data_IF_111506684730
#
_entry.id   IF_111506684730
#
_cell.length_a   1.000
_cell.length_b   1.000
_cell.length_c   1.000
_cell.angle_alpha   90.00
_cell.angle_beta   90.00
_cell.angle_gamma   90.00
#
_symmetry.space_group_name_H-M   'P 1'
#
loop_
_entity.id
_entity.type
_entity.pdbx_description
1 polymer ?
#
# COMPACT_ATOMS: atom_id res chain seq x y z
N UNK A 1 12.30 22.11 10.77
CA UNK A 1 12.31 20.70 11.09
C UNK A 1 13.25 19.83 10.27
N UNK A 2 14.32 19.53 11.04
CA UNK A 2 15.30 18.38 10.05
C UNK A 2 14.11 17.32 10.07
N UNK A 3 13.80 16.59 8.62
CA UNK A 3 12.97 15.53 8.20
C UNK A 3 13.83 14.61 8.70
N UNK A 4 13.60 13.64 9.41
CA UNK A 4 13.88 12.12 9.26
C UNK A 4 14.57 11.20 8.37
N UNK A 5 15.43 10.95 7.87
CA UNK A 5 15.53 10.32 6.86
C UNK A 5 16.75 8.67 7.13
N UNK A 6 15.72 7.70 6.37
CA UNK A 6 16.34 6.56 6.97
C UNK A 6 16.53 5.86 5.55
N UNK A 7 18.38 5.59 5.25
CA UNK A 7 18.96 5.04 4.00
C UNK A 7 18.97 5.89 3.04
N UNK A 8 18.66 7.27 3.22
CA UNK A 8 18.05 8.33 2.28
C UNK A 8 16.99 8.69 1.89
N UNK A 9 15.75 7.63 2.19
CA UNK A 9 14.58 7.61 1.99
C UNK A 9 14.10 8.80 3.06
N UNK A 10 13.28 10.08 2.26
CA UNK A 10 12.66 10.97 3.41
C UNK A 10 11.37 10.91 3.54
N UNK A 11 10.98 10.16 5.21
CA UNK A 11 10.14 9.73 5.98
C UNK A 11 8.72 10.93 6.02
N UNK A 12 8.89 12.15 5.96
CA UNK A 12 8.22 12.96 6.01
C UNK A 12 7.60 13.36 4.65
N UNK A 13 7.97 12.95 3.45
CA UNK A 13 7.52 12.71 1.73
C UNK A 13 6.67 11.31 1.76
N UNK A 14 7.43 10.06 2.07
CA UNK A 14 6.85 8.83 2.26
C UNK A 14 5.28 8.81 3.13
N UNK A 15 5.45 9.84 4.57
CA UNK A 15 4.02 9.97 4.86
C UNK A 15 3.37 10.69 4.46
N UNK A 16 3.13 12.20 3.59
CA UNK A 16 2.78 12.64 2.88
C UNK A 16 1.91 11.72 1.67
N UNK A 17 2.77 10.73 0.89
CA UNK A 17 2.36 9.62 -0.54
C UNK A 17 1.43 8.86 0.34
N UNK A 18 1.49 8.11 1.40
CA UNK A 18 0.71 7.21 2.44
C UNK A 18 -0.64 7.78 2.65
N UNK A 19 -0.62 9.18 3.37
CA UNK A 19 -1.82 9.87 3.38
C UNK A 19 -3.06 10.50 2.06
N UNK A 20 -2.07 10.86 1.24
CA UNK A 20 -2.63 11.21 -0.35
C UNK A 20 -3.30 9.83 -1.16
N UNK A 21 -2.53 8.46 -0.88
CA UNK A 21 -3.11 7.20 -1.26
C UNK A 21 -3.96 6.54 -0.26
N UNK A 22 -4.12 6.75 0.54
CA UNK A 22 -5.37 6.71 2.13
C UNK A 22 -6.38 6.98 1.37
N UNK A 23 -6.48 8.53 0.92
CA UNK A 23 -8.11 9.65 0.44
C UNK A 23 -7.99 8.52 -1.27
N UNK A 24 -7.11 8.46 -1.76
CA UNK A 24 -7.10 8.34 -3.24
C UNK A 24 -7.99 6.69 -3.30
N UNK A 25 -7.88 6.03 -2.19
CA UNK A 25 -8.51 4.50 -2.04
C UNK A 25 -9.46 4.11 -2.75
N UNK A 26 -10.71 5.09 -2.33
CA UNK A 26 -12.03 4.79 -2.90
C UNK A 26 -12.03 5.76 -4.43
N UNK A 27 -10.79 6.31 -4.96
CA UNK A 27 -10.89 5.94 -6.27
C UNK A 27 -10.42 5.09 -7.19
N UNK A 28 -8.98 4.36 -6.29
CA UNK A 28 -8.24 3.16 -6.32
C UNK A 28 -8.62 2.35 -6.66
N UNK A 29 -10.30 1.73 -5.66
CA UNK A 29 -11.13 0.54 -5.65
C UNK A 29 -11.81 0.48 -7.06
N UNK A 30 -12.06 1.33 -7.70
CA UNK A 30 -12.23 1.46 -8.91
C UNK A 30 -11.22 0.72 -10.02
N UNK A 31 -9.87 0.99 -9.57
CA UNK A 31 -8.78 0.56 -10.35
C UNK A 31 -8.27 -0.16 -10.06
N UNK A 32 -8.19 -0.73 -9.01
CA UNK A 32 -7.16 -1.92 -8.44
C UNK A 32 -7.52 -3.08 -9.06
N UNK A 33 -6.46 -3.25 -10.17
CA UNK A 33 -5.97 -4.07 -10.83
C UNK A 33 -4.85 -5.40 -10.02
N UNK A 34 -5.05 -6.54 -9.49
CA UNK A 34 -3.63 -7.07 -8.96
C UNK A 34 -3.23 -6.70 -7.21
N UNK A 35 -4.27 -6.52 -6.27
CA UNK A 35 -4.03 -6.99 -4.90
C UNK A 35 -2.87 -6.67 -4.00
N UNK A 36 -1.80 -5.33 -5.00
CA UNK A 36 -1.14 -4.81 -4.55
C UNK A 36 -1.03 -3.29 -4.98
N UNK A 37 -0.43 -2.60 -3.91
CA UNK A 37 -0.16 -1.15 -4.00
C UNK A 37 1.52 -1.04 -4.37
N UNK A 38 1.71 -0.10 -4.61
CA UNK A 38 3.50 -0.25 -5.10
C UNK A 38 3.48 1.53 -5.60
N UNK A 39 4.31 1.43 -4.03
CA UNK A 39 5.13 3.35 -3.65
C UNK A 39 6.49 3.35 -3.97
N UNK A 40 6.67 3.87 -5.27
CA UNK A 40 8.16 4.52 -5.59
C UNK A 40 8.92 5.05 -4.54
N UNK A 41 10.07 4.76 -3.94
CA UNK A 41 10.89 5.49 -3.29
C UNK A 41 12.16 6.41 -3.99
N UNK A 42 12.95 7.31 -3.33
CA UNK A 42 13.90 7.86 -3.72
C UNK A 42 15.16 6.76 -4.16
N UNK A 43 15.40 6.89 -5.47
CA UNK A 43 16.71 6.10 -5.34
C UNK A 43 17.86 6.13 -4.91
N UNK A 44 18.85 5.54 -4.66
CA UNK A 44 19.87 5.02 -3.65
C UNK A 44 20.86 5.81 -4.65
N UNK A 45 21.87 6.34 -3.75
CA UNK A 45 23.03 7.27 -4.25
C UNK A 45 24.24 6.24 -4.50
N UNK A 46 23.72 5.15 -4.04
CA UNK A 46 25.24 4.61 -4.01
C UNK A 46 24.52 3.13 -4.40
N UNK A 47 25.62 2.57 -5.22
CA UNK A 47 25.17 1.29 -6.27
C UNK A 47 25.20 0.17 -5.55
N UNK A 48 25.04 0.40 -4.01
CA UNK A 48 24.77 -0.97 -2.96
C UNK A 48 23.38 -1.30 -2.76
N UNK A 49 22.83 -2.36 -2.62
CA UNK A 49 21.62 -3.01 -1.68
C UNK A 49 21.29 -2.85 -0.88
N UNK A 50 20.64 -2.49 0.09
CA UNK A 50 20.35 -3.13 1.45
C UNK A 50 20.82 -4.00 1.64
N UNK A 51 21.12 -4.00 3.07
CA UNK A 51 21.19 -5.47 3.82
C UNK A 51 19.73 -5.84 4.11
N UNK A 52 19.48 -7.02 5.20
CA UNK A 52 18.34 -7.59 5.11
C UNK A 52 17.77 -6.65 6.78
N UNK A 53 19.05 -6.16 7.36
CA UNK A 53 18.74 -5.46 9.05
C UNK A 53 18.70 -4.06 8.21
N UNK A 54 18.94 -3.44 7.11
CA UNK A 54 18.57 -2.06 7.05
C UNK A 54 17.03 -2.14 6.29
N UNK A 55 16.82 -3.25 5.55
CA UNK A 55 15.28 -3.38 4.67
C UNK A 55 14.12 -3.92 5.88
N UNK A 56 14.83 -4.32 6.76
CA UNK A 56 13.61 -4.31 8.22
C UNK A 56 13.42 -3.20 9.19
N UNK A 57 14.41 -1.90 8.84
CA UNK A 57 14.64 -0.68 9.65
C UNK A 57 13.30 0.13 8.83
N UNK A 58 14.14 0.17 7.46
CA UNK A 58 12.74 0.51 6.45
C UNK A 58 11.40 0.30 6.82
N UNK A 59 11.27 -0.95 6.98
CA UNK A 59 9.75 -1.55 6.93
C UNK A 59 9.26 -1.14 8.24
N UNK A 60 10.08 -1.23 9.38
CA UNK A 60 9.45 -0.72 11.22
C UNK A 60 9.41 0.97 10.81
N UNK A 61 10.33 1.18 10.06
CA UNK A 61 10.03 3.04 10.09
C UNK A 61 8.74 3.23 9.28
N UNK A 62 8.00 2.60 8.76
CA UNK A 62 7.17 2.66 7.65
C UNK A 62 5.85 2.36 8.48
N UNK A 63 5.96 1.15 8.81
CA UNK A 63 4.98 0.92 9.82
C UNK A 63 4.52 2.26 10.66
N UNK A 64 5.45 2.31 11.64
CA UNK A 64 5.54 3.74 12.55
C UNK A 64 4.59 5.14 11.98
N UNK A 65 4.84 5.10 10.64
CA UNK A 65 4.38 6.51 10.21
C UNK A 65 2.91 6.77 10.37
N UNK A 66 2.20 7.50 10.58
CA UNK A 66 0.77 7.84 11.09
C UNK A 66 -0.28 7.89 9.48
N UNK A 67 0.46 8.09 8.44
CA UNK A 67 0.15 8.65 7.30
C UNK A 67 0.10 6.87 7.05
N UNK A 68 0.83 5.35 7.01
CA UNK A 68 0.70 4.09 7.14
C UNK A 68 -0.78 3.01 7.78
N UNK A 69 -0.43 4.29 8.78
CA UNK A 69 -1.56 3.99 10.29
C UNK A 69 -3.04 4.36 9.11
N UNK A 70 -3.24 5.14 8.84
CA UNK A 70 -3.98 5.94 8.25
C UNK A 70 -4.38 5.37 6.62
N UNK A 71 -3.29 4.49 5.96
CA UNK A 71 -3.77 4.02 4.88
C UNK A 71 -4.54 2.32 5.45
N UNK A 72 -3.89 1.95 6.33
CA UNK A 72 -4.43 0.62 6.96
C UNK A 72 -5.63 0.93 7.17
N UNK A 73 -6.06 1.39 8.19
CA UNK A 73 -7.56 1.88 8.52
C UNK A 73 -8.42 2.23 7.25
N UNK A 74 -8.30 2.74 6.15
CA UNK A 74 -9.01 2.80 5.36
C UNK A 74 -9.17 2.00 4.41
N UNK A 75 -7.79 0.93 4.42
CA UNK A 75 -7.78 -0.18 3.35
C UNK A 75 -8.57 -1.64 4.28
N UNK A 76 -9.08 -1.06 5.31
CA UNK A 76 -9.95 -1.79 6.13
C UNK A 76 -9.36 -3.66 6.25
N UNK A 77 -7.90 -4.10 5.99
CA UNK A 77 -6.90 -4.40 5.92
C UNK A 77 -5.64 -4.81 7.05
N UNK A 78 -5.13 -5.95 7.46
CA UNK A 78 -4.09 -6.03 8.31
C UNK A 78 -2.63 -6.38 7.16
N UNK A 79 -2.59 -4.60 6.19
CA UNK A 79 -1.42 -5.03 5.31
C UNK A 79 -0.38 -4.87 5.74
N UNK A 80 1.35 -5.46 5.92
CA UNK A 80 2.22 -4.73 5.71
C UNK A 80 3.09 -4.27 4.43
N UNK A 81 4.26 -3.19 5.04
CA UNK A 81 4.68 -2.70 4.02
C UNK A 81 6.29 -3.80 3.69
N UNK A 82 6.40 -4.19 2.50
CA UNK A 82 7.79 -5.00 2.01
C UNK A 82 8.98 -4.02 1.10
N UNK A 83 9.61 -4.00 1.96
CA UNK A 83 10.40 -3.01 0.98
C UNK A 83 11.27 -3.66 0.23
N UNK A 84 11.18 -3.15 -1.48
CA UNK A 84 11.68 -4.28 -2.51
C UNK A 84 13.11 -2.96 -3.05
N UNK A 85 14.06 -3.19 -3.83
CA UNK A 85 15.30 -3.08 -4.26
C UNK A 85 15.85 -3.78 -5.39
N UNK A 86 15.87 -3.39 -6.53
CA UNK A 86 16.78 -3.45 -7.92
C UNK A 86 17.30 -2.88 -8.41
N UNK A 87 19.07 -3.38 -8.80
CA UNK A 87 19.87 -2.67 -9.45
C UNK A 87 19.53 -2.97 -10.82
N UNK A 88 19.45 -1.48 -11.33
CA UNK A 88 19.39 -1.28 -12.43
C UNK A 88 20.44 -0.53 -13.50
N UNK A 89 20.28 -0.74 -14.64
CA UNK A 89 21.80 0.02 -15.75
C UNK A 89 21.72 1.72 -14.68
N UNK A 90 20.56 2.07 -14.20
CA UNK A 90 20.91 3.54 -14.14
C UNK A 90 21.21 4.01 -12.23
N UNK A 91 21.13 2.57 -11.68
CA UNK A 91 21.75 2.59 -10.56
C UNK A 91 20.37 1.58 -9.50
N UNK A 92 20.27 2.11 -8.27
CA UNK A 92 19.58 1.14 -7.71
C UNK A 92 17.89 1.82 -7.47
N UNK A 93 17.00 1.16 -8.27
CA UNK A 93 15.82 1.26 -8.00
C UNK A 93 14.76 0.67 -6.68
N UNK A 94 13.90 1.44 -6.23
CA UNK A 94 13.46 0.85 -4.50
C UNK A 94 12.22 1.12 -4.74
N UNK A 95 11.18 0.29 -4.11
CA UNK A 95 9.89 0.56 -3.73
C UNK A 95 9.18 -0.04 -2.56
N UNK A 96 7.98 0.42 -2.16
CA UNK A 96 7.05 -0.27 -1.12
C UNK A 96 6.37 -0.87 -1.96
N UNK A 97 6.42 -2.43 -1.68
CA UNK A 97 4.94 -3.22 -1.64
C UNK A 97 4.16 -3.65 -0.99
N UNK A 98 2.76 -3.13 -0.85
CA UNK A 98 2.22 -2.99 -0.21
C UNK A 98 0.67 -4.47 -0.61
N UNK A 99 1.06 -5.29 0.50
CA UNK A 99 -0.50 -6.46 -0.57
C UNK A 99 -1.41 -5.62 0.26
N UNK A 100 -2.59 -5.81 -0.41
CA UNK A 100 -4.25 -5.70 -0.01
C UNK A 100 -4.87 -6.44 -0.32
N UNK A 101 -5.73 -7.23 0.76
CA UNK A 101 -6.68 -8.37 0.19
C UNK A 101 -7.92 -7.28 -0.78
N UNK A 102 -8.41 -8.34 -1.94
CA UNK A 102 -9.64 -7.68 -3.23
C UNK A 102 -11.03 -7.55 -1.33
N UNK A 103 -11.29 -6.13 -1.50
CA UNK A 103 -12.64 -6.53 -0.80
C UNK A 103 -13.63 -7.26 -1.51
N UNK A 104 -14.18 -8.46 -0.56
CA UNK A 104 -14.93 -8.88 -0.72
C UNK A 104 -16.62 -8.02 -0.51
N UNK A 105 -16.81 -7.68 -1.63
CA UNK A 105 -18.06 -6.95 -1.58
C UNK A 105 -18.98 -7.77 -1.26
N UNK A 106 -19.27 -7.89 -0.10
CA UNK A 106 -20.82 -8.59 0.07
C UNK A 106 -21.64 -7.92 -0.94
N UNK A 107 -21.92 -8.30 -1.64
CA UNK A 107 -22.88 -8.12 -2.48
C UNK A 107 -24.41 -9.00 -1.23
N UNK A 108 -25.10 -8.00 -0.66
CA UNK A 108 -26.60 -8.45 -0.29
C UNK A 108 -27.64 -9.29 -0.81
N UNK A 109 -27.35 -10.71 -1.03
CA UNK A 109 -28.47 -11.20 -1.99
C UNK A 109 -29.63 -11.34 -1.46
N UNK A 110 -29.88 -10.03 -2.25
CA UNK A 110 -31.92 -9.60 -2.20
C UNK A 110 -32.21 -9.49 -3.32
N UNK A 111 -31.85 -10.52 -4.24
CA UNK A 111 -32.12 -10.67 -5.66
C UNK A 111 -32.89 -12.21 -5.83
N UNK A 112 -33.19 -12.94 -4.63
CA UNK A 112 -33.96 -14.13 -5.24
C UNK A 112 -35.15 -14.74 -4.30
N UNK A 113 -35.82 -13.67 -3.47
CA UNK A 113 -37.03 -14.09 -3.01
C UNK A 113 -38.51 -13.89 -3.43
N UNK A 114 -38.59 -12.44 -4.60
CA UNK A 114 -39.37 -12.29 -5.25
C UNK A 114 -39.91 -13.15 -6.84
N UNK A 115 -39.33 -14.13 -6.91
CA UNK A 115 -39.09 -14.70 -8.08
C UNK A 115 -40.62 -15.86 -7.33
N UNK A 116 -40.22 -16.38 -6.36
CA UNK A 116 -41.37 -17.82 -5.66
C UNK A 116 -42.68 -16.71 -5.65
N UNK A 117 -42.75 -15.91 -5.52
CA UNK A 117 -44.33 -15.50 -4.99
C UNK A 117 -45.48 -14.85 -6.25
N UNK A 118 -44.61 -15.41 -7.44
CA UNK A 118 -45.67 -14.71 -9.13
C UNK A 118 -46.16 -16.25 -9.87
N UNK A 119 -46.21 -17.65 -9.37
CA UNK A 119 -46.00 -18.81 -9.87
C UNK A 119 -47.24 -19.63 -9.13
N UNK A 120 -47.94 -18.86 -8.09
CA UNK A 120 -49.42 -19.72 -7.72
C UNK A 120 -50.35 -18.44 -7.66
N UNK A 121 -50.68 -18.50 -9.16
CA UNK A 121 -52.08 -17.65 -9.85
C UNK A 121 -52.78 -18.49 -10.57
#
# INVERSE_FOLDING_TARGET
MIYKKISGINLWKLNRTLKKLAFARMELEKQMRKELIVVLLEPKKDNVLSSPEERQEIERAVLELSGFETLRICLLEDCKPVYREKLTNNGISRWLEIPVKPLITYEFLYANEEVQMQKIG
#
